data_IF_521179516950
#
_entry.id   IF_521179516950
#
_cell.length_a   1.000
_cell.length_b   1.000
_cell.length_c   1.000
_cell.angle_alpha   90.00
_cell.angle_beta   90.00
_cell.angle_gamma   90.00
#
_symmetry.space_group_name_H-M   'P 1'
#
loop_
_entity.id
_entity.type
_entity.pdbx_description
1 polymer ?
#
# COMPACT_ATOMS: atom_id res chain seq x y z
N UNK A 1 -23.18 -3.37 -4.58
CA UNK A 1 -22.35 -2.50 -4.03
C UNK A 1 -20.86 -3.52 -4.39
N UNK A 2 -19.66 -2.81 -3.88
CA UNK A 2 -18.54 -3.07 -3.78
C UNK A 2 -18.21 -4.02 -2.11
N UNK A 3 -17.12 -4.60 -1.89
CA UNK A 3 -17.77 -5.35 -0.74
C UNK A 3 -18.09 -4.42 0.89
N UNK A 4 -17.20 -3.73 1.24
CA UNK A 4 -17.55 -2.69 2.37
C UNK A 4 -18.37 -1.66 1.98
N UNK A 5 -18.51 -1.10 1.10
CA UNK A 5 -19.23 -0.69 0.22
C UNK A 5 -20.58 -0.34 0.40
N UNK A 6 -21.18 -1.66 0.29
CA UNK A 6 -22.65 -2.35 0.19
C UNK A 6 -23.16 -2.72 1.69
N UNK A 7 -21.77 -2.70 2.64
CA UNK A 7 -22.77 -2.61 4.22
C UNK A 7 -22.42 -1.76 4.95
N UNK A 8 -21.99 -0.02 4.39
CA UNK A 8 -21.57 0.86 5.12
C UNK A 8 -20.45 0.28 5.80
N UNK A 9 -19.31 0.00 5.77
CA UNK A 9 -18.10 -0.43 6.27
C UNK A 9 -17.00 0.06 6.07
N UNK A 10 -16.95 0.81 5.24
CA UNK A 10 -16.01 1.27 4.46
C UNK A 10 -15.28 3.02 5.21
N UNK A 11 -13.78 2.17 5.64
CA UNK A 11 -13.24 3.40 6.82
C UNK A 11 -12.13 4.33 6.32
N UNK A 12 -12.33 4.07 4.41
CA UNK A 12 -11.33 4.46 3.86
C UNK A 12 -10.28 3.96 3.57
N UNK A 13 -9.02 3.98 2.79
CA UNK A 13 -7.67 3.35 2.97
C UNK A 13 -6.96 2.25 4.19
N UNK A 14 -7.43 3.06 5.33
CA UNK A 14 -7.52 2.08 6.44
C UNK A 14 -7.35 1.02 6.44
N UNK A 15 -8.56 0.76 6.22
CA UNK A 15 -9.27 -0.75 5.92
C UNK A 15 -8.39 -2.04 5.25
N UNK A 16 -7.47 -1.37 4.16
CA UNK A 16 -6.73 -2.44 3.69
C UNK A 16 -4.87 -2.28 3.91
N UNK A 17 -4.75 -0.94 4.58
CA UNK A 17 -2.45 -0.87 4.74
C UNK A 17 -2.56 -2.24 5.23
N UNK A 18 -3.01 -2.77 6.37
CA UNK A 18 -2.44 -4.00 6.84
C UNK A 18 -2.44 -4.85 6.35
N UNK A 19 -3.61 -5.65 5.22
CA UNK A 19 -2.95 -6.42 4.18
C UNK A 19 -2.38 -5.92 3.30
N UNK A 20 -2.16 -5.20 2.44
CA UNK A 20 -0.91 -4.40 1.62
C UNK A 20 0.22 -4.80 2.49
N UNK A 21 0.47 -4.82 3.81
CA UNK A 21 1.56 -4.75 4.47
C UNK A 21 2.35 -5.75 4.22
N UNK A 22 1.27 -7.08 4.55
CA UNK A 22 1.40 -8.10 5.23
C UNK A 22 2.01 -8.82 3.58
N UNK A 23 1.09 -8.62 2.61
CA UNK A 23 1.72 -8.52 1.26
C UNK A 23 2.53 -8.65 1.10
N UNK A 24 3.17 -7.19 1.04
CA UNK A 24 4.78 -7.08 0.76
C UNK A 24 5.88 -7.70 1.61
N UNK A 25 5.80 -7.95 2.94
CA UNK A 25 6.47 -8.72 3.66
C UNK A 25 6.86 -9.92 2.76
N UNK A 26 5.15 -10.66 2.68
CA UNK A 26 5.26 -12.14 2.16
C UNK A 26 6.09 -12.05 0.93
N UNK A 27 6.00 -10.89 0.09
CA UNK A 27 6.69 -11.08 -1.10
C UNK A 27 8.10 -10.63 -0.90
N UNK A 28 8.49 -10.21 0.03
CA UNK A 28 10.33 -10.21 0.40
C UNK A 28 10.54 -11.25 0.86
N UNK A 29 9.96 -11.88 1.71
CA UNK A 29 10.51 -13.58 2.14
C UNK A 29 10.52 -14.45 1.20
N UNK A 30 9.46 -14.26 0.45
CA UNK A 30 9.44 -15.65 -0.90
C UNK A 30 9.97 -15.16 -2.02
N UNK A 31 10.42 -14.07 -2.53
CA UNK A 31 11.67 -13.44 -3.61
C UNK A 31 13.00 -13.28 -3.62
N UNK A 32 13.21 -12.93 -1.57
CA UNK A 32 14.72 -12.55 -1.72
C UNK A 32 15.14 -13.13 -0.49
N UNK A 33 14.01 -13.79 0.07
CA UNK A 33 14.54 -14.89 1.49
C UNK A 33 14.56 -13.94 2.40
N UNK A 34 14.33 -13.03 2.52
CA UNK A 34 14.37 -11.83 4.07
C UNK A 34 13.98 -12.95 5.29
N UNK A 35 15.43 -12.77 6.12
CA UNK A 35 14.89 -12.88 7.64
C UNK A 35 13.03 -12.86 8.26
N UNK A 36 12.63 -13.64 9.02
CA UNK A 36 11.50 -13.09 9.62
C UNK A 36 11.83 -12.12 10.75
N UNK A 37 10.88 -10.90 10.50
CA UNK A 37 10.88 -10.02 11.65
C UNK A 37 11.70 -9.10 10.49
N UNK A 38 12.67 -8.92 9.52
CA UNK A 38 13.05 -7.95 8.60
C UNK A 38 12.24 -7.64 7.47
N UNK A 39 12.31 -6.28 7.75
CA UNK A 39 11.47 -5.52 6.32
C UNK A 39 12.46 -5.62 5.18
N UNK A 40 11.71 -4.87 3.89
CA UNK A 40 11.74 -4.25 2.56
C UNK A 40 13.30 -3.28 2.54
N UNK A 41 13.65 -2.83 3.89
CA UNK A 41 14.55 -2.40 3.01
C UNK A 41 16.09 -2.21 2.43
N UNK A 42 16.09 -1.34 1.47
CA UNK A 42 16.97 -1.77 0.41
C UNK A 42 16.50 -2.03 -0.61
N UNK A 43 15.37 -2.72 -1.24
CA UNK A 43 14.32 -2.86 -1.80
C UNK A 43 13.57 -1.89 -2.79
N UNK A 44 13.28 -1.83 -3.66
CA UNK A 44 12.06 -1.04 -4.16
C UNK A 44 11.00 -1.63 -4.77
N UNK A 45 9.80 -1.16 -4.19
CA UNK A 45 8.50 -1.21 -4.45
C UNK A 45 7.65 -0.65 -5.57
N UNK A 46 7.85 -1.39 -6.97
CA UNK A 46 7.11 -0.08 -7.96
C UNK A 46 5.54 -1.24 -8.32
N UNK A 47 4.68 -0.31 -8.52
CA UNK A 47 3.43 -0.42 -8.24
C UNK A 47 2.63 0.85 -9.13
N UNK A 48 0.67 0.76 -9.40
CA UNK A 48 0.42 1.88 -9.93
C UNK A 48 -1.18 1.85 -9.15
N UNK A 49 -1.64 2.61 -9.21
CA UNK A 49 -3.13 3.30 -8.75
C UNK A 49 -3.22 3.75 -7.45
N UNK A 50 -3.77 5.15 -7.07
CA UNK A 50 -3.31 5.81 -6.08
C UNK A 50 -5.12 5.96 -5.65
N UNK A 51 -6.33 5.17 -6.36
CA UNK A 51 -7.43 5.09 -5.71
C UNK A 51 -7.55 4.83 -4.04
N UNK A 52 -9.30 4.53 -4.41
CA UNK A 52 -9.90 4.00 -2.57
C UNK A 52 -9.36 3.03 -1.85
N UNK A 53 -8.63 2.06 -2.67
CA UNK A 53 -8.00 1.05 -2.05
C UNK A 53 -6.21 1.19 -2.12
N UNK A 54 -6.23 1.10 -3.62
CA UNK A 54 -4.51 1.41 -3.90
C UNK A 54 -3.87 2.32 -3.16
N UNK A 55 -4.30 2.98 -2.89
CA UNK A 55 -4.12 4.24 -2.50
C UNK A 55 -3.28 3.78 -0.42
N UNK A 56 -3.64 2.75 -0.50
CA UNK A 56 -2.97 2.27 0.92
C UNK A 56 -1.32 1.84 0.67
N UNK A 57 -1.09 1.76 -0.51
CA UNK A 57 0.69 0.95 -1.04
C UNK A 57 1.16 1.55 -0.94
N UNK A 58 1.86 3.21 -1.00
CA UNK A 58 3.06 3.88 -0.56
C UNK A 58 3.16 3.73 1.01
N UNK A 59 2.28 4.31 2.12
CA UNK A 59 2.09 4.03 3.19
C UNK A 59 2.36 2.30 3.65
N UNK A 60 1.91 1.31 2.78
CA UNK A 60 2.68 -0.06 3.56
C UNK A 60 3.40 -0.71 2.93
N UNK A 61 4.29 0.62 1.86
CA UNK A 61 5.64 0.04 1.60
C UNK A 61 6.44 0.50 2.43
N UNK A 62 6.23 2.08 2.96
CA UNK A 62 6.80 2.86 3.85
C UNK A 62 6.82 2.35 5.04
N UNK A 63 5.54 1.52 5.74
CA UNK A 63 5.75 0.55 7.30
C UNK A 63 6.80 -0.41 7.03
N UNK A 64 6.78 -1.57 5.72
CA UNK A 64 7.49 -2.07 5.60
C UNK A 64 8.83 -2.26 5.93
N UNK A 65 9.32 -0.43 5.06
CA UNK A 65 10.42 -0.44 4.82
C UNK A 65 11.16 -0.38 3.63
N UNK A 66 9.92 -0.30 2.46
CA UNK A 66 10.72 -0.45 1.10
C UNK A 66 10.78 0.95 0.31
N UNK A 67 11.47 1.62 0.28
CA UNK A 67 11.37 3.01 -1.14
C UNK A 67 9.92 1.99 -2.42
N UNK A 68 9.22 3.13 -2.33
CA UNK A 68 7.99 2.98 -2.92
C UNK A 68 8.02 3.83 -4.70
N UNK A 69 7.45 3.81 -5.82
CA UNK A 69 7.08 4.41 -6.57
C UNK A 69 5.71 4.02 -7.51
N UNK A 70 4.63 4.54 -7.33
CA UNK A 70 3.39 4.26 -7.12
C UNK A 70 2.78 4.94 -8.57
N UNK A 71 2.61 4.84 -9.91
CA UNK A 71 2.20 5.68 -10.57
C UNK A 71 0.56 6.05 -10.73
N UNK A 72 0.37 7.09 -10.73
CA UNK A 72 -1.07 7.29 -11.31
C UNK A 72 -1.42 8.59 -12.12
N UNK A 73 -2.29 8.54 -12.94
CA UNK A 73 -3.10 9.41 -14.16
C UNK A 73 -3.55 10.33 -13.40
N UNK A 74 -4.80 10.15 -12.54
CA UNK A 74 -5.27 11.24 -11.96
C UNK A 74 -4.39 12.08 -11.04
N UNK A 75 -4.57 13.52 -11.50
CA UNK A 75 -3.43 13.76 -10.43
C UNK A 75 -4.12 14.29 -9.11
N UNK A 76 -5.54 14.53 -9.33
CA UNK A 76 -6.68 14.42 -8.01
C UNK A 76 -6.36 13.28 -6.80
N UNK A 77 -6.26 11.99 -7.61
CA UNK A 77 -5.94 10.97 -6.56
C UNK A 77 -4.29 11.18 -6.09
N UNK A 78 -3.56 11.78 -6.71
CA UNK A 78 -2.09 12.24 -6.09
C UNK A 78 -2.24 13.16 -4.53
N UNK A 79 -2.81 13.81 -5.33
CA UNK A 79 -2.99 15.32 -4.13
C UNK A 79 -3.91 14.81 -2.92
N UNK A 80 -4.93 13.39 -2.55
CA UNK A 80 -5.46 13.38 -2.45
C UNK A 80 -4.82 12.44 -1.04
N UNK A 81 -3.91 11.44 -1.49
CA UNK A 81 -2.70 10.89 -0.74
C UNK A 81 -1.88 11.67 -0.34
N UNK A 82 -1.38 12.70 -0.77
CA UNK A 82 -0.11 13.45 -0.60
C UNK A 82 -0.81 14.55 0.50
N UNK A 83 -2.08 14.97 0.79
CA UNK A 83 -2.64 15.72 1.88
C UNK A 83 -3.06 14.90 2.84
N UNK A 84 -3.00 13.70 2.64
CA UNK A 84 -3.72 12.71 3.71
C UNK A 84 -2.42 12.71 4.61
N UNK A 85 -1.28 12.59 3.77
CA UNK A 85 0.04 11.93 4.63
C UNK A 85 0.31 10.21 4.13
N UNK A 86 -0.50 9.64 2.83
CA UNK A 86 -0.60 8.05 2.26
C UNK A 86 0.47 8.05 1.73
#
# INVERSE_FOLDING_TARGET
GQMTAGGWMYIGPQGIVHGTYNTLLNAGRSKFHLPEGKGLAGHLFVSSGLGGMSGAQPKAAEIAGAASIIAEVDPSRIETRHSQGW
#
